data_IF_467202956041
#
_entry.id   IF_467202956041
#
_cell.length_a   1.000
_cell.length_b   1.000
_cell.length_c   1.000
_cell.angle_alpha   90.00
_cell.angle_beta   90.00
_cell.angle_gamma   90.00
#
_symmetry.space_group_name_H-M   'P 1'
#
loop_
_entity.id
_entity.type
_entity.pdbx_description
1 polymer ?
#
# COMPACT_ATOMS: atom_id res chain seq x y z
N UNK A 1 2.25 65.93 -11.86
CA UNK A 1 2.66 65.22 -12.91
C UNK A 1 2.18 63.95 -12.07
N UNK A 2 1.51 62.96 -12.90
CA UNK A 2 1.12 61.94 -12.37
C UNK A 2 2.36 60.89 -13.08
N UNK A 3 3.00 59.81 -12.09
CA UNK A 3 4.32 59.09 -12.92
C UNK A 3 3.25 58.05 -12.13
N UNK A 4 2.97 56.85 -12.93
CA UNK A 4 2.57 55.53 -13.90
C UNK A 4 3.38 54.95 -12.89
N UNK A 5 2.79 54.35 -11.50
CA UNK A 5 3.12 52.97 -11.02
C UNK A 5 2.51 51.81 -12.47
N UNK A 6 3.60 51.55 -13.28
CA UNK A 6 3.80 50.40 -14.16
C UNK A 6 4.15 48.97 -13.59
N UNK A 7 2.99 48.56 -13.14
CA UNK A 7 3.47 46.95 -12.32
C UNK A 7 4.37 46.45 -13.02
N UNK A 8 5.55 46.14 -13.41
CA UNK A 8 6.29 45.06 -13.91
C UNK A 8 5.84 43.64 -13.16
N UNK A 9 5.45 42.94 -13.99
CA UNK A 9 5.34 41.33 -13.43
C UNK A 9 6.57 40.79 -13.53
N UNK A 10 7.89 40.96 -13.84
CA UNK A 10 8.91 40.44 -13.94
C UNK A 10 9.96 40.66 -13.06
N UNK A 11 9.51 41.31 -11.65
CA UNK A 11 10.26 40.96 -10.28
C UNK A 11 9.69 40.17 -9.77
N UNK A 12 9.23 38.82 -10.24
CA UNK A 12 9.08 37.78 -9.44
C UNK A 12 10.45 37.22 -9.02
N UNK A 13 10.56 37.50 -7.77
CA UNK A 13 11.64 37.03 -6.89
C UNK A 13 11.60 35.32 -6.82
N UNK A 14 12.42 34.77 -8.07
CA UNK A 14 12.54 33.45 -8.64
C UNK A 14 12.94 32.97 -7.34
N UNK A 15 12.81 32.48 -6.02
CA UNK A 15 13.23 31.49 -4.78
C UNK A 15 12.45 30.31 -5.51
N UNK A 16 13.53 29.53 -6.67
CA UNK A 16 12.91 28.51 -7.12
C UNK A 16 13.07 27.40 -6.04
N UNK A 17 11.92 26.93 -5.57
CA UNK A 17 11.65 25.84 -4.37
C UNK A 17 11.85 24.72 -5.40
N UNK A 18 13.14 24.14 -4.77
CA UNK A 18 13.36 22.76 -5.49
C UNK A 18 12.20 21.83 -5.71
N UNK A 19 11.46 21.33 -6.75
CA UNK A 19 10.73 20.23 -6.48
C UNK A 19 11.19 18.98 -5.78
N UNK A 20 12.24 18.84 -5.53
CA UNK A 20 12.88 17.71 -4.85
C UNK A 20 12.65 18.08 -3.43
N UNK A 21 12.95 19.40 -2.69
CA UNK A 21 12.78 19.37 -1.57
C UNK A 21 11.18 19.70 -0.89
N UNK A 22 10.19 19.81 -1.97
CA UNK A 22 8.97 20.10 -1.95
C UNK A 22 8.59 18.17 -1.72
N UNK A 23 8.65 17.34 -2.81
CA UNK A 23 8.34 16.13 -2.99
C UNK A 23 8.87 15.20 -1.36
N UNK A 24 10.42 15.60 -1.07
CA UNK A 24 10.69 14.96 0.58
C UNK A 24 9.35 15.50 1.50
N UNK A 25 9.68 16.99 1.45
CA UNK A 25 8.53 17.46 2.53
C UNK A 25 6.98 16.54 2.92
N UNK A 26 6.67 16.02 1.43
CA UNK A 26 5.34 15.48 1.53
C UNK A 26 5.28 14.24 1.55
N UNK A 27 6.68 13.41 1.27
CA UNK A 27 6.80 11.55 1.76
C UNK A 27 7.08 11.47 3.36
N UNK A 28 7.34 12.98 4.30
CA UNK A 28 7.60 12.99 5.14
C UNK A 28 6.66 13.07 5.69
N UNK A 29 5.57 14.16 5.51
CA UNK A 29 4.29 13.99 6.07
C UNK A 29 3.46 13.03 6.14
N UNK A 30 3.23 12.24 4.66
CA UNK A 30 2.71 11.20 4.47
C UNK A 30 3.21 10.07 5.48
N UNK A 31 4.29 9.95 5.46
CA UNK A 31 4.95 9.09 6.60
C UNK A 31 4.74 9.03 7.84
N UNK A 32 4.28 10.17 8.51
CA UNK A 32 3.78 10.59 9.74
C UNK A 32 2.69 10.65 9.93
N UNK A 33 2.24 10.52 8.67
CA UNK A 33 0.12 10.18 9.04
C UNK A 33 -0.19 8.64 8.94
N UNK A 34 1.00 8.09 8.41
CA UNK A 34 0.68 6.42 8.16
C UNK A 34 0.51 6.14 9.30
N UNK A 35 1.91 6.76 10.43
CA UNK A 35 2.30 6.05 11.73
C UNK A 35 1.36 6.30 12.21
N UNK A 36 0.26 7.74 12.46
CA UNK A 36 -0.62 7.77 13.53
C UNK A 36 -1.55 6.74 12.90
N UNK A 37 -2.13 6.05 12.06
CA UNK A 37 -2.67 5.00 11.80
C UNK A 37 -2.71 3.27 12.59
N UNK A 38 -3.34 3.48 13.35
CA UNK A 38 -3.45 1.96 14.25
C UNK A 38 -3.46 0.86 13.47
N UNK A 39 -3.70 0.99 11.61
CA UNK A 39 -3.91 -0.19 11.03
C UNK A 39 -2.78 -0.47 10.00
N UNK A 40 -1.76 0.79 10.44
CA UNK A 40 -0.73 0.91 9.83
C UNK A 40 0.49 -0.03 10.56
N UNK A 41 1.08 -1.05 9.44
CA UNK A 41 1.86 -2.28 10.14
C UNK A 41 3.01 -2.13 9.15
N UNK A 42 4.05 -2.23 10.18
CA UNK A 42 5.96 -2.40 8.94
C UNK A 42 6.26 -3.73 9.41
N UNK A 43 6.70 -4.56 8.63
CA UNK A 43 7.79 -5.80 9.13
C UNK A 43 8.91 -5.09 8.06
N UNK A 44 9.94 -6.40 8.43
CA UNK A 44 11.15 -6.26 7.84
C UNK A 44 11.50 -7.80 7.25
N UNK A 45 11.60 -7.94 6.36
CA UNK A 45 12.23 -9.02 5.52
C UNK A 45 13.63 -9.05 5.12
N UNK A 46 14.00 -10.65 5.71
CA UNK A 46 15.44 -10.59 3.94
C UNK A 46 15.51 -10.87 2.89
N UNK A 47 15.25 -10.33 1.87
CA UNK A 47 14.75 -11.09 0.49
C UNK A 47 15.71 -10.71 -0.21
N UNK A 48 16.20 -12.26 -1.35
CA UNK A 48 17.56 -12.49 -1.97
C UNK A 48 17.43 -11.32 -3.29
N UNK A 49 18.77 -10.96 -2.91
CA UNK A 49 18.89 -9.73 -4.30
C UNK A 49 20.13 -10.25 -4.95
N UNK A 50 19.86 -10.49 -6.57
CA UNK A 50 21.28 -10.99 -7.01
C UNK A 50 21.95 -9.45 -7.98
N UNK A 51 23.20 -9.86 -7.94
CA UNK A 51 24.28 -8.48 -8.25
C UNK A 51 25.46 -8.98 -8.57
N UNK A 52 25.92 -9.21 -10.12
CA UNK A 52 26.95 -9.17 -10.21
C UNK A 52 27.27 -11.05 -10.77
N UNK A 53 26.35 -11.78 -10.51
CA UNK A 53 26.18 -13.48 -10.32
C UNK A 53 26.17 -13.91 -8.97
N UNK A 54 26.13 -12.66 -8.21
CA UNK A 54 26.02 -13.48 -6.29
C UNK A 54 24.81 -13.28 -6.09
N UNK A 55 24.19 -13.97 -5.52
CA UNK A 55 22.91 -14.40 -4.01
C UNK A 55 23.28 -13.25 -2.62
N UNK A 56 22.70 -12.37 -2.41
CA UNK A 56 22.92 -11.65 -1.17
C UNK A 56 21.49 -11.62 -0.60
N UNK A 57 21.38 -11.03 1.12
CA UNK A 57 19.72 -10.97 1.84
C UNK A 57 20.26 -9.65 1.77
N UNK A 58 19.18 -9.03 1.27
CA UNK A 58 18.98 -7.28 2.06
C UNK A 58 17.56 -7.68 2.69
N UNK A 59 17.98 -6.53 4.00
CA UNK A 59 16.71 -6.48 4.77
C UNK A 59 16.06 -5.36 3.46
N UNK A 60 14.31 -5.70 3.73
CA UNK A 60 13.48 -4.67 3.30
C UNK A 60 12.58 -4.44 3.84
N UNK A 61 11.77 -3.44 4.68
CA UNK A 61 11.31 -2.57 5.21
C UNK A 61 9.80 -2.88 4.13
N UNK A 62 8.32 -3.49 4.30
CA UNK A 62 7.68 -3.70 3.88
C UNK A 62 6.55 -3.12 4.79
N UNK A 63 5.43 -2.31 4.31
CA UNK A 63 4.14 -1.70 4.77
C UNK A 63 3.30 -1.95 4.39
N UNK A 64 2.16 -2.57 4.85
CA UNK A 64 0.50 -2.58 4.83
C UNK A 64 -0.29 -1.95 5.66
N UNK A 65 -1.60 -1.95 5.29
CA UNK A 65 -2.58 -1.48 6.23
C UNK A 65 -3.18 -3.03 6.51
N UNK A 66 -3.70 -2.93 7.74
CA UNK A 66 -4.62 -3.92 8.47
C UNK A 66 -5.99 -3.35 8.00
N UNK A 67 -7.02 -4.61 7.37
CA UNK A 67 -8.23 -4.45 7.96
C UNK A 67 -8.89 -4.93 9.45
N UNK A 68 -10.19 -4.20 9.91
CA UNK A 68 -10.63 -4.38 11.28
C UNK A 68 -11.23 -5.56 11.00
N UNK A 69 -12.12 -6.12 12.21
CA UNK A 69 -12.72 -7.11 12.50
C UNK A 69 -13.98 -6.87 11.39
N UNK A 70 -15.22 -8.47 11.46
CA UNK A 70 -16.10 -8.78 10.94
C UNK A 70 -16.86 -7.31 11.09
N UNK A 71 -17.54 -6.62 9.99
CA UNK A 71 -18.80 -5.74 9.97
C UNK A 71 -17.80 -4.16 9.77
N UNK A 72 -16.44 -4.34 9.81
CA UNK A 72 -15.96 -2.86 9.61
C UNK A 72 -15.66 -3.17 7.55
N UNK A 73 -15.67 -1.92 7.30
CA UNK A 73 -15.00 -1.82 5.78
C UNK A 73 -13.89 -2.06 5.83
N UNK A 74 -13.92 -3.05 4.08
CA UNK A 74 -12.43 -3.84 3.43
C UNK A 74 -11.81 -2.46 3.39
N UNK A 75 -10.31 -2.63 3.71
CA UNK A 75 -8.90 -1.76 3.42
C UNK A 75 -8.40 -2.56 2.35
N UNK A 76 -7.77 -1.70 1.64
CA UNK A 76 -6.22 -1.89 0.66
C UNK A 76 -5.79 -1.88 1.33
N UNK A 77 -4.36 -2.77 1.47
CA UNK A 77 -3.61 -3.20 1.84
C UNK A 77 -2.07 -2.14 1.73
N UNK A 78 -2.17 -1.75 0.50
CA UNK A 78 -1.03 -1.06 0.51
C UNK A 78 -1.81 0.48 0.32
N UNK A 79 -2.50 1.29 -0.80
CA UNK A 79 -2.94 2.26 -0.40
C UNK A 79 -3.98 3.02 1.02
N UNK A 80 -4.58 2.04 1.73
CA UNK A 80 -4.86 2.09 2.83
C UNK A 80 -6.22 2.57 2.64
N UNK A 81 -7.04 2.58 1.82
CA UNK A 81 -8.32 3.54 0.96
C UNK A 81 -9.26 1.88 1.40
N UNK A 82 -10.67 2.92 1.96
CA UNK A 82 -11.48 1.79 2.92
C UNK A 82 -12.94 2.12 1.53
N UNK A 83 -13.29 0.64 1.42
CA UNK A 83 -14.29 0.71 0.74
C UNK A 83 -15.61 0.03 1.46
N UNK A 84 -16.27 1.37 1.76
CA UNK A 84 -17.42 1.74 2.72
C UNK A 84 -18.54 1.05 2.56
N UNK A 85 -18.66 0.24 1.04
CA UNK A 85 -19.83 -0.73 0.81
C UNK A 85 -19.03 -2.02 0.52
N UNK A 86 -18.10 -1.89 1.27
CA UNK A 86 -17.29 -3.49 0.83
C UNK A 86 -17.06 -3.93 2.75
N UNK A 87 -17.98 -4.88 3.01
CA UNK A 87 -18.04 -4.69 4.72
C UNK A 87 -17.66 -6.64 4.62
N UNK A 88 -16.39 -6.97 5.86
CA UNK A 88 -15.58 -7.95 5.69
C UNK A 88 -17.18 -8.59 6.70
N UNK A 89 -17.25 -9.93 6.39
CA UNK A 89 -17.62 -10.70 6.76
C UNK A 89 -19.00 -11.48 5.85
N UNK A 90 -18.93 -10.30 4.27
CA UNK A 90 -19.46 -10.11 3.41
C UNK A 90 -19.43 -10.68 2.12
N UNK A 91 -20.07 -10.50 1.24
CA UNK A 91 -19.59 -11.63 -0.14
C UNK A 91 -19.07 -10.94 -1.00
N UNK A 92 -18.48 -9.53 -0.55
CA UNK A 92 -17.89 -8.23 -1.17
C UNK A 92 -16.07 -9.06 -0.89
N UNK A 93 -16.41 -9.82 0.34
CA UNK A 93 -14.36 -10.08 0.22
C UNK A 93 -13.86 -11.25 -0.35
N UNK A 94 -13.86 -11.52 -1.16
CA UNK A 94 -14.41 -12.60 -2.30
C UNK A 94 -14.19 -11.82 -3.73
N UNK A 95 -13.97 -10.38 -4.19
CA UNK A 95 -13.55 -9.42 -4.99
C UNK A 95 -11.98 -8.91 -4.48
N UNK A 96 -11.61 -9.29 -3.53
CA UNK A 96 -10.06 -9.60 -2.88
C UNK A 96 -9.34 -10.28 -3.03
N UNK A 97 -7.67 -10.43 -3.22
CA UNK A 97 -7.46 -11.05 -1.96
C UNK A 97 -6.88 -10.98 -0.73
N UNK A 98 -7.41 -11.90 0.37
CA UNK A 98 -7.55 -11.65 1.70
C UNK A 98 -6.43 -12.58 2.00
N UNK A 99 -5.56 -12.37 2.67
CA UNK A 99 -4.14 -12.71 3.32
C UNK A 99 -4.05 -12.54 4.91
N UNK A 100 -4.19 -13.16 5.86
CA UNK A 100 -3.93 -12.82 7.26
C UNK A 100 -1.98 -13.21 7.39
N UNK A 101 -1.64 -12.23 7.97
CA UNK A 101 -0.02 -12.52 8.46
C UNK A 101 0.16 -13.63 9.63
N UNK A 102 0.38 -14.51 9.95
CA UNK A 102 0.79 -15.51 11.11
C UNK A 102 2.28 -15.94 11.57
N UNK A 103 3.14 -15.21 10.77
CA UNK A 103 4.44 -15.53 10.95
C UNK A 103 5.15 -14.91 11.91
N UNK A 104 4.21 -14.08 13.30
CA UNK A 104 4.76 -13.87 14.24
C UNK A 104 5.58 -12.17 14.10
N UNK A 105 5.76 -12.09 12.91
CA UNK A 105 6.47 -10.59 12.91
C UNK A 105 5.71 -9.47 13.56
N UNK A 106 4.70 -9.59 13.93
CA UNK A 106 3.31 -8.66 14.37
C UNK A 106 3.39 -8.58 15.61
N UNK A 107 4.08 -9.45 16.33
CA UNK A 107 3.70 -9.76 17.80
C UNK A 107 2.08 -10.56 17.70
N UNK A 108 1.61 -10.40 19.09
CA UNK A 108 0.37 -11.58 18.99
C UNK A 108 -0.77 -11.06 18.41
N UNK A 109 -0.71 -10.58 17.29
CA UNK A 109 -1.85 -9.71 16.02
C UNK A 109 -1.10 -10.85 15.02
N UNK A 110 -2.52 -11.10 14.46
CA UNK A 110 -2.60 -11.70 13.22
C UNK A 110 -3.48 -10.70 12.19
N UNK A 111 -2.74 -9.56 11.89
CA UNK A 111 -3.46 -8.94 10.95
C UNK A 111 -4.12 -9.01 9.91
N UNK A 112 -5.29 -9.08 9.44
CA UNK A 112 -5.84 -9.72 7.91
C UNK A 112 -5.62 -7.99 7.15
N UNK A 113 -5.20 -8.70 5.87
CA UNK A 113 -5.05 -7.69 4.59
C UNK A 113 -5.87 -7.95 3.48
N UNK A 114 -6.23 -6.92 2.50
CA UNK A 114 -6.65 -7.28 1.16
C UNK A 114 -6.36 -6.69 0.25
N UNK A 115 -5.82 -7.28 -0.50
CA UNK A 115 -5.43 -6.84 -1.86
C UNK A 115 -5.90 -6.81 -3.33
N UNK A 116 -6.14 -6.36 -3.85
CA UNK A 116 -7.09 -6.87 -5.44
C UNK A 116 -6.52 -7.71 -6.33
N UNK A 117 -5.13 -8.26 -5.93
CA UNK A 117 -4.94 -9.61 -6.66
C UNK A 117 -4.13 -10.48 -6.01
N UNK A 118 -3.42 -11.56 -6.33
CA UNK A 118 -2.60 -12.36 -5.98
C UNK A 118 -1.24 -12.03 -6.02
N UNK A 119 -1.14 -11.55 -7.18
CA UNK A 119 0.17 -11.27 -8.17
C UNK A 119 0.46 -9.47 -7.66
N UNK A 120 -0.37 -8.89 -6.78
CA UNK A 120 -0.27 -7.15 -6.30
C UNK A 120 -0.01 -7.70 -4.77
N UNK A 121 -0.30 -8.73 -3.95
CA UNK A 121 0.36 -9.14 -3.01
C UNK A 121 2.11 -9.85 -3.19
N UNK A 122 2.09 -10.39 -3.83
CA UNK A 122 3.19 -11.47 -4.15
C UNK A 122 4.35 -10.43 -4.57
N UNK A 123 4.09 -8.85 -5.41
CA UNK A 123 4.93 -7.81 -5.73
C UNK A 123 5.10 -6.71 -4.61
N UNK A 124 3.87 -6.66 -3.91
CA UNK A 124 3.98 -5.94 -2.33
C UNK A 124 4.83 -6.95 -1.01
N UNK A 125 4.78 -7.59 -1.43
CA UNK A 125 5.63 -8.84 -0.39
C UNK A 125 7.85 -9.47 -1.13
N UNK A 126 7.95 -8.26 -2.09
CA UNK A 126 9.05 -8.49 -2.56
C UNK A 126 9.41 -10.00 -3.43
N UNK A 127 8.27 -10.25 -3.73
CA UNK A 127 8.06 -12.10 -4.10
C UNK A 127 8.73 -13.09 -3.00
N UNK A 128 9.22 -12.53 -1.97
CA UNK A 128 9.55 -13.49 -0.92
C UNK A 128 8.69 -14.14 -0.38
N UNK A 129 7.66 -14.34 -0.61
CA UNK A 129 6.51 -15.57 -0.72
C UNK A 129 5.65 -15.68 -2.56
N UNK A 130 6.10 -16.68 -2.53
CA UNK A 130 5.18 -16.98 -3.91
C UNK A 130 4.04 -18.09 -3.48
N UNK A 131 2.90 -17.52 -4.44
CA UNK A 131 1.35 -18.43 -4.36
C UNK A 131 1.47 -18.98 -5.16
N UNK A 132 0.66 -20.36 -4.68
CA UNK A 132 0.64 -21.02 -5.85
C UNK A 132 0.07 -21.59 -6.98
N UNK A 133 0.17 -21.75 -8.32
CA UNK A 133 -1.15 -21.83 -9.23
C UNK A 133 -2.23 -22.16 -8.78
N UNK A 134 -2.14 -23.10 -8.47
CA UNK A 134 -3.72 -23.86 -7.67
C UNK A 134 -4.21 -22.67 -7.19
N UNK A 135 -3.87 -21.99 -6.04
CA UNK A 135 -4.03 -20.81 -5.02
C UNK A 135 -4.71 -19.51 -6.12
N UNK A 136 -3.81 -19.35 -7.12
CA UNK A 136 -4.28 -18.45 -7.74
C UNK A 136 -5.52 -18.70 -8.78
N UNK A 137 -5.70 -19.62 -9.25
CA UNK A 137 -6.64 -20.24 -10.43
C UNK A 137 -7.90 -20.45 -8.67
N UNK A 138 -7.84 -21.11 -8.25
CA UNK A 138 -8.74 -21.17 -7.57
C UNK A 138 -9.91 -19.66 -7.23
N UNK A 139 -8.86 -18.99 -6.33
CA UNK A 139 -9.27 -17.17 -6.04
C UNK A 139 -9.33 -16.61 -7.74
N UNK A 140 -8.95 -16.37 -9.03
CA UNK A 140 -9.69 -16.00 -10.31
C UNK A 140 -11.07 -17.09 -10.33
N UNK A 141 -11.22 -17.96 -9.75
CA UNK A 141 -12.49 -18.64 -10.40
C UNK A 141 -13.56 -17.79 -9.10
N UNK A 142 -13.18 -17.69 -7.91
CA UNK A 142 -14.32 -17.08 -6.84
C UNK A 142 -14.71 -15.37 -7.31
N UNK A 143 -13.14 -15.10 -7.67
CA UNK A 143 -13.41 -13.60 -8.11
C UNK A 143 -14.59 -13.64 -9.07
N UNK A 144 -14.09 -14.15 -9.87
CA UNK A 144 -15.09 -13.74 -11.54
C UNK A 144 -16.58 -14.04 -11.10
N UNK A 145 -16.91 -15.00 -10.24
CA UNK A 145 -18.17 -15.35 -9.73
C UNK A 145 -18.72 -14.43 -8.77
N UNK A 146 -17.63 -14.06 -7.95
CA UNK A 146 -18.38 -12.51 -7.11
C UNK A 146 -18.50 -11.35 -8.06
N UNK A 147 -17.78 -11.27 -9.05
CA UNK A 147 -17.78 -9.92 -10.03
C UNK A 147 -19.57 -9.95 -10.95
N UNK A 148 -19.45 -11.56 -11.14
CA UNK A 148 -20.54 -11.88 -11.97
C UNK A 148 -22.22 -11.68 -11.15
N UNK A 149 -21.97 -11.83 -9.59
CA UNK A 149 -23.07 -11.59 -8.68
C UNK A 149 -23.20 -10.32 -8.58
N UNK A 150 -22.68 -9.24 -9.11
CA UNK A 150 -22.68 -7.76 -8.27
C UNK A 150 -23.44 -7.18 -9.79
#
# INVERSE_FOLDING_TARGET
MYYDDRFDPTNVDEDAFSLDSQKKKVNKLMAEMNKSDKGYIQITRKISVEKNNKSYLKSKKIAFYASGSQGCPIRNAITGERYHNHLIGSKHEDLYFKVTLSTGETGPQSPTMFFASPDEFERHMHHSISISSDTKEYWNTKNYSAIKDM
#
